data_IF_302680745764
#
_entry.id   IF_302680745764
#
_cell.length_a   1.000
_cell.length_b   1.000
_cell.length_c   1.000
_cell.angle_alpha   90.00
_cell.angle_beta   90.00
_cell.angle_gamma   90.00
#
_symmetry.space_group_name_H-M   'P 1'
#
loop_
_entity.id
_entity.type
_entity.pdbx_description
1 polymer ?
#
# COMPACT_ATOMS: atom_id res chain seq x y z
N UNK A 1 7.62 -0.17 -7.77
CA UNK A 1 6.83 -0.16 -6.66
C UNK A 1 7.50 0.05 -4.77
N UNK A 2 8.44 -0.03 -4.92
CA UNK A 2 9.21 0.23 -3.43
C UNK A 2 9.21 1.56 -3.36
N UNK A 3 9.93 2.28 -4.09
CA UNK A 3 10.52 3.47 -4.38
C UNK A 3 9.33 4.57 -4.53
N UNK A 4 7.99 4.03 -4.35
CA UNK A 4 6.98 5.02 -5.21
C UNK A 4 6.22 4.83 -3.78
N UNK A 5 6.57 3.81 -2.54
CA UNK A 5 6.23 3.56 -1.51
C UNK A 5 6.66 4.45 -0.38
N UNK A 6 8.62 4.53 -0.46
CA UNK A 6 9.02 5.44 0.18
C UNK A 6 8.74 7.10 -0.23
N UNK A 7 8.68 6.94 -1.24
CA UNK A 7 8.33 8.56 -1.28
C UNK A 7 7.01 8.84 -1.16
N UNK A 8 6.20 8.37 -1.31
CA UNK A 8 4.80 8.22 -0.69
C UNK A 8 4.70 8.57 0.90
N UNK A 9 5.60 7.77 1.62
CA UNK A 9 6.38 8.20 3.55
C UNK A 9 6.46 8.87 3.56
N UNK A 10 7.66 9.83 3.05
CA UNK A 10 7.58 11.26 3.06
C UNK A 10 7.03 11.96 2.58
N UNK A 11 6.35 12.21 1.13
CA UNK A 11 5.49 13.52 1.37
C UNK A 11 4.10 13.23 2.09
N UNK A 12 3.37 12.10 2.66
CA UNK A 12 2.62 11.98 3.33
C UNK A 12 2.61 12.32 4.94
N UNK A 13 4.01 12.28 5.52
CA UNK A 13 4.49 12.77 6.67
C UNK A 13 4.49 14.39 6.53
N UNK A 14 4.73 15.12 5.58
CA UNK A 14 4.93 16.20 5.59
C UNK A 14 3.65 17.15 5.77
N UNK A 15 2.57 16.22 4.94
CA UNK A 15 1.02 16.77 4.89
C UNK A 15 0.71 16.14 6.14
N UNK A 16 0.95 15.85 6.58
CA UNK A 16 -0.24 15.05 8.26
C UNK A 16 0.72 15.98 9.25
N UNK A 17 1.57 16.13 9.15
CA UNK A 17 2.61 17.46 9.95
C UNK A 17 2.03 19.32 9.29
N UNK A 18 2.32 19.20 8.89
CA UNK A 18 1.68 20.65 8.06
C UNK A 18 -0.15 21.02 8.56
N UNK A 19 -0.83 19.86 8.48
CA UNK A 19 -1.86 20.07 8.30
C UNK A 19 -2.57 19.35 9.91
N UNK A 20 -1.73 18.87 10.81
CA UNK A 20 -2.01 18.50 11.79
C UNK A 20 -3.08 17.46 11.68
N UNK A 21 -2.86 16.52 10.86
CA UNK A 21 -4.00 15.31 10.21
C UNK A 21 -3.78 14.09 11.26
N UNK A 22 -4.88 13.39 11.69
CA UNK A 22 -4.39 12.16 12.55
C UNK A 22 -4.94 11.16 11.81
N UNK A 23 -5.84 11.35 10.42
CA UNK A 23 -5.64 10.35 10.14
C UNK A 23 -6.03 10.43 8.19
N UNK A 24 -5.54 9.20 6.90
CA UNK A 24 -5.74 8.91 5.93
C UNK A 24 -7.05 8.20 5.99
N UNK A 25 -7.16 8.42 4.55
CA UNK A 25 -8.41 7.57 3.39
C UNK A 25 -7.41 7.12 2.78
N UNK A 26 -8.19 5.78 2.88
CA UNK A 26 -7.09 4.71 1.71
C UNK A 26 -7.91 4.33 0.78
N UNK A 27 -8.04 4.00 -0.23
CA UNK A 27 -8.49 3.61 -1.77
C UNK A 27 -8.18 1.84 -1.39
N UNK A 28 -9.38 1.54 -1.79
CA UNK A 28 -9.29 -0.12 -1.94
C UNK A 28 -9.70 -0.90 -0.52
N UNK A 29 -10.24 -0.24 0.22
CA UNK A 29 -10.34 0.07 1.80
C UNK A 29 -11.69 0.02 2.05
N UNK A 30 -12.38 -1.08 2.57
CA UNK A 30 -14.47 -0.57 2.77
C UNK A 30 -14.24 -1.41 3.64
N UNK A 31 -15.29 -0.94 4.90
CA UNK A 31 -15.69 -0.77 6.12
C UNK A 31 -15.35 -2.60 6.86
N UNK A 32 -16.10 -3.54 5.92
CA UNK A 32 -16.01 -4.85 6.07
C UNK A 32 -14.78 -5.25 6.30
N UNK A 33 -13.76 -4.99 4.80
CA UNK A 33 -12.57 -5.20 5.08
C UNK A 33 -10.91 -4.68 6.58
N UNK A 34 -11.84 -3.97 7.11
CA UNK A 34 -11.17 -3.34 8.09
C UNK A 34 -10.14 -4.21 9.04
N UNK A 35 -10.85 -5.11 9.35
CA UNK A 35 -10.35 -6.24 10.55
C UNK A 35 -9.17 -7.17 9.61
N UNK A 36 -9.68 -7.60 8.70
CA UNK A 36 -8.49 -7.98 7.67
C UNK A 36 -7.09 -7.30 7.69
N UNK A 37 -7.47 -5.91 7.20
CA UNK A 37 -6.50 -5.15 6.95
C UNK A 37 -5.54 -4.96 8.24
N UNK A 38 -5.85 -4.35 9.21
CA UNK A 38 -5.69 -4.61 10.73
C UNK A 38 -4.61 -5.60 11.44
N UNK A 39 -5.72 -6.68 10.72
CA UNK A 39 -4.56 -8.21 11.44
C UNK A 39 -3.71 -8.44 10.43
N UNK A 40 -3.12 -7.56 8.72
CA UNK A 40 -2.42 -7.90 8.35
C UNK A 40 -1.35 -6.79 8.52
N UNK A 41 -1.60 -5.69 9.12
CA UNK A 41 -0.85 -4.72 9.67
C UNK A 41 0.10 -5.32 11.35
N UNK A 42 -0.73 -6.17 11.93
CA UNK A 42 -0.53 -6.32 13.33
C UNK A 42 0.46 -8.12 12.97
N UNK A 43 -0.01 -8.29 12.14
CA UNK A 43 1.23 -9.48 12.25
C UNK A 43 2.34 -9.15 11.07
N UNK A 44 2.09 -8.39 10.10
CA UNK A 44 3.67 -7.70 9.44
C UNK A 44 4.42 -6.86 10.59
N UNK A 45 3.66 -6.42 11.37
CA UNK A 45 4.60 -5.43 12.83
C UNK A 45 5.17 -6.71 13.65
N UNK A 46 4.48 -7.92 14.11
CA UNK A 46 5.24 -8.87 14.86
C UNK A 46 6.19 -9.50 14.21
N UNK A 47 6.02 -10.09 12.69
CA UNK A 47 6.75 -10.24 11.80
C UNK A 47 8.76 -9.53 11.83
N UNK A 48 8.57 -8.18 11.66
CA UNK A 48 9.33 -6.86 11.26
C UNK A 48 9.91 -6.82 12.47
N UNK A 49 9.65 -7.24 13.67
CA UNK A 49 10.20 -6.59 15.21
C UNK A 49 10.88 -8.15 15.43
N UNK A 50 10.04 -9.63 15.45
CA UNK A 50 10.63 -10.03 16.24
C UNK A 50 11.46 -11.29 14.81
N UNK A 51 11.07 -11.70 14.11
CA UNK A 51 11.63 -12.68 12.97
C UNK A 51 12.36 -11.78 12.03
N UNK A 52 12.41 -10.56 11.68
CA UNK A 52 13.48 -10.10 10.73
C UNK A 52 14.73 -9.83 11.12
N UNK A 53 15.31 -9.14 12.32
CA UNK A 53 16.57 -9.21 13.14
C UNK A 53 17.45 -10.15 12.55
N UNK A 54 16.51 -11.65 13.39
CA UNK A 54 17.09 -12.52 12.88
C UNK A 54 17.29 -13.62 12.21
N UNK A 55 16.18 -13.39 11.16
CA UNK A 55 16.38 -13.98 9.82
C UNK A 55 17.63 -13.06 9.07
N UNK A 56 17.74 -11.70 9.13
CA UNK A 56 18.66 -11.10 8.20
C UNK A 56 20.29 -11.32 9.00
N UNK A 57 20.43 -11.66 10.48
CA UNK A 57 21.46 -11.61 10.80
C UNK A 57 22.02 -13.50 10.47
N UNK A 58 20.97 -14.23 10.29
CA UNK A 58 21.89 -15.80 10.16
C UNK A 58 21.63 -15.39 8.39
N UNK A 59 21.13 -14.97 7.62
CA UNK A 59 21.46 -14.55 6.17
C UNK A 59 22.59 -14.55 6.14
N UNK A 60 23.15 -13.13 6.80
CA UNK A 60 24.72 -12.68 6.50
C UNK A 60 25.33 -14.07 7.02
N UNK A 61 25.63 -14.68 8.32
CA UNK A 61 26.08 -15.53 8.95
C UNK A 61 25.91 -16.89 7.73
N UNK A 62 25.09 -17.79 7.17
CA UNK A 62 24.68 -18.27 6.10
C UNK A 62 25.82 -18.04 4.95
N UNK A 63 25.63 -16.90 4.27
CA UNK A 63 26.29 -16.16 3.25
C UNK A 63 27.79 -16.23 3.51
N UNK A 64 28.29 -15.59 4.79
CA UNK A 64 29.69 -15.80 4.86
C UNK A 64 30.61 -17.24 4.87
N UNK A 65 29.37 -18.45 5.88
CA UNK A 65 29.99 -19.41 5.62
C UNK A 65 30.09 -20.07 3.97
N UNK A 66 28.86 -19.68 3.08
CA UNK A 66 28.77 -19.98 1.53
C UNK A 66 30.18 -19.52 1.21
N UNK A 67 30.60 -18.20 1.86
CA UNK A 67 31.61 -18.19 0.40
C UNK A 67 33.53 -18.81 0.77
N UNK A 68 33.05 -19.33 1.83
CA UNK A 68 34.16 -20.27 2.44
C UNK A 68 34.09 -22.35 2.17
N UNK A 69 33.13 -22.32 2.18
CA UNK A 69 32.45 -23.73 1.01
C UNK A 69 32.96 -24.15 0.21
N UNK A 70 33.48 -25.34 -0.02
CA UNK A 70 33.94 -25.99 -1.52
C UNK A 70 32.27 -25.74 -2.19
N UNK A 71 32.13 -25.29 -3.67
CA UNK A 71 30.79 -25.64 -3.95
C UNK A 71 29.92 -26.44 -3.99
N UNK A 72 30.32 -27.47 -4.50
CA UNK A 72 29.74 -28.93 -4.12
C UNK A 72 29.64 -29.71 -2.99
N UNK A 73 30.10 -29.34 -2.07
CA UNK A 73 30.49 -29.92 -0.50
C UNK A 73 28.77 -30.07 -0.11
N UNK A 74 28.43 -31.57 0.75
CA UNK A 74 27.33 -31.39 1.26
C UNK A 74 26.41 -30.86 2.34
N UNK A 75 28.06 -29.53 2.58
CA UNK A 75 27.83 -28.96 3.32
C UNK A 75 26.89 -27.35 3.10
N UNK A 76 27.44 -26.85 1.51
CA UNK A 76 27.45 -25.82 1.04
C UNK A 76 26.03 -26.20 -0.09
N UNK A 77 25.39 -27.07 0.26
CA UNK A 77 24.15 -27.77 -0.50
C UNK A 77 23.32 -27.39 0.89
N UNK A 78 23.39 -27.67 2.16
CA UNK A 78 22.44 -27.55 3.30
C UNK A 78 22.68 -26.25 3.81
N UNK A 79 23.73 -25.32 3.74
CA UNK A 79 23.63 -23.78 3.69
C UNK A 79 23.01 -23.34 2.31
N UNK A 80 22.88 -23.88 1.72
CA UNK A 80 21.88 -23.05 0.32
C UNK A 80 20.82 -23.29 0.93
N UNK A 81 20.15 -24.34 1.05
CA UNK A 81 18.73 -24.65 1.57
C UNK A 81 18.14 -23.73 3.11
N UNK A 82 18.79 -23.66 3.60
CA UNK A 82 19.08 -22.82 4.79
C UNK A 82 19.09 -21.24 4.17
N UNK A 83 19.80 -20.93 3.24
CA UNK A 83 19.34 -19.34 2.70
C UNK A 83 18.45 -18.83 1.87
N UNK A 84 18.10 -19.92 0.94
CA UNK A 84 16.85 -20.28 0.68
C UNK A 84 15.16 -20.01 1.03
N UNK A 85 15.41 -20.67 2.44
CA UNK A 85 14.21 -20.18 3.35
C UNK A 85 14.56 -18.85 4.47
N UNK A 86 15.54 -18.40 4.28
CA UNK A 86 15.53 -17.02 4.76
C UNK A 86 15.56 -15.89 4.10
N UNK A 87 15.88 -16.26 2.49
CA UNK A 87 15.67 -14.93 1.59
C UNK A 87 13.78 -14.98 1.47
N UNK A 88 13.37 -16.40 1.19
CA UNK A 88 11.51 -16.43 1.10
C UNK A 88 11.46 -15.67 2.05
N UNK A 89 11.35 -15.86 3.55
CA UNK A 89 10.63 -15.07 4.58
C UNK A 89 11.12 -13.58 4.46
N UNK A 90 12.16 -13.12 3.47
CA UNK A 90 12.11 -11.58 3.76
C UNK A 90 11.56 -11.17 2.84
N UNK A 91 11.73 -12.01 1.55
CA UNK A 91 10.67 -11.76 0.41
C UNK A 91 9.18 -11.70 0.96
N UNK A 92 8.56 -12.65 1.18
CA UNK A 92 7.53 -12.59 1.65
C UNK A 92 7.18 -11.58 2.79
N UNK A 93 7.82 -10.78 3.84
CA UNK A 93 7.99 -9.82 4.69
C UNK A 93 7.87 -8.62 3.51
N UNK A 94 8.95 -8.52 2.89
CA UNK A 94 8.69 -7.31 1.47
C UNK A 94 7.32 -7.14 1.02
N UNK A 95 6.62 -8.16 0.32
CA UNK A 95 5.29 -8.34 -0.06
C UNK A 95 4.23 -7.76 0.86
N UNK A 96 3.78 -7.97 2.16
CA UNK A 96 3.16 -7.85 2.74
C UNK A 96 3.33 -5.77 3.10
N UNK A 97 4.68 -5.58 3.31
CA UNK A 97 4.64 -4.35 3.76
C UNK A 97 4.70 -3.44 2.04
N UNK A 98 4.46 -4.14 1.16
CA UNK A 98 4.07 -3.50 -0.10
C UNK A 98 2.43 -3.62 -0.14
N UNK A 99 2.06 -4.54 0.49
CA UNK A 99 0.13 -4.49 0.50
C UNK A 99 -0.40 -3.63 1.09
N UNK A 100 0.65 -3.48 2.64
CA UNK A 100 0.01 -2.52 3.59
C UNK A 100 0.06 -0.91 3.19
N UNK A 101 1.08 -0.46 2.08
CA UNK A 101 1.19 0.86 1.31
C UNK A 101 1.70 1.58 2.31
N UNK A 102 1.56 3.03 2.23
CA UNK A 102 2.45 3.79 2.92
C UNK A 102 1.96 4.27 3.87
N UNK A 103 0.35 4.70 3.68
CA UNK A 103 -0.69 5.04 5.00
C UNK A 103 -0.62 3.57 6.26
N UNK A 104 -0.62 2.37 5.82
CA UNK A 104 -0.78 1.40 6.72
C UNK A 104 0.55 1.86 7.04
N UNK A 105 2.01 1.59 6.58
CA UNK A 105 3.35 1.94 6.78
C UNK A 105 3.48 2.93 8.34
N UNK A 106 2.78 3.99 7.91
CA UNK A 106 2.92 4.97 9.23
C UNK A 106 1.72 4.34 10.11
N UNK A 107 0.28 4.11 9.91
CA UNK A 107 -0.25 3.50 11.26
C UNK A 107 0.43 2.64 11.81
N UNK A 108 1.28 1.57 10.88
CA UNK A 108 2.10 0.66 11.57
C UNK A 108 2.74 1.19 13.03
N UNK A 109 3.44 2.04 12.55
CA UNK A 109 4.51 2.98 13.28
C UNK A 109 3.76 4.13 14.54
N UNK A 110 3.07 4.46 14.24
CA UNK A 110 2.04 4.98 15.29
C UNK A 110 2.38 6.09 14.52
N UNK A 111 2.64 6.46 13.52
CA UNK A 111 2.90 7.87 12.97
C UNK A 111 1.28 8.83 12.69
N UNK A 112 0.41 7.83 12.43
CA UNK A 112 -0.95 8.16 12.24
C UNK A 112 -1.79 7.26 13.27
N UNK A 113 -2.95 8.01 13.84
CA UNK A 113 -3.71 7.86 14.92
C UNK A 113 -4.88 6.79 14.04
N UNK A 114 -5.67 6.38 12.79
CA UNK A 114 -6.43 5.79 12.22
C UNK A 114 -6.04 5.94 10.77
N UNK A 115 -6.51 4.84 10.16
CA UNK A 115 -6.71 4.73 8.67
C UNK A 115 -8.16 4.85 8.76
N UNK A 116 -8.93 5.36 7.45
CA UNK A 116 -10.33 5.62 6.78
C UNK A 116 -10.62 4.48 6.05
N UNK A 117 -11.43 3.58 5.43
CA UNK A 117 -12.12 3.11 4.48
C UNK A 117 -12.75 4.27 3.53
N UNK A 118 -12.14 4.13 1.97
CA UNK A 118 -12.53 5.31 1.25
C UNK A 118 -13.72 4.53 0.65
N UNK A 119 -13.48 3.26 0.64
CA UNK A 119 -14.78 2.37 -0.13
C UNK A 119 -16.09 2.12 0.53
N UNK A 120 -16.85 2.48 -0.87
CA UNK A 120 -17.97 2.11 -0.43
C UNK A 120 -17.63 0.57 -1.37
N UNK A 121 -18.85 -0.15 -0.28
CA UNK A 121 -18.77 -1.49 -0.62
C UNK A 121 -19.42 -2.23 -2.17
N UNK A 122 -20.90 -1.58 -2.18
CA UNK A 122 -21.04 -1.88 -3.54
C UNK A 122 -20.87 -1.44 -4.53
N UNK A 123 -20.32 0.04 -4.79
CA UNK A 123 -19.88 0.78 -6.05
C UNK A 123 -17.95 0.18 -5.91
N UNK A 124 -17.46 -0.29 -4.50
CA UNK A 124 -16.34 -0.89 -5.15
C UNK A 124 -16.29 -2.51 -5.61
N UNK A 125 -17.34 -2.97 -5.02
CA UNK A 125 -17.27 -4.20 -5.50
C UNK A 125 -18.00 -4.45 -7.55
N UNK A 126 -19.06 -3.30 -7.75
CA UNK A 126 -19.34 -3.36 -9.08
C UNK A 126 -18.01 -3.00 -10.20
N UNK A 127 -17.09 -2.28 -9.26
CA UNK A 127 -16.10 -1.57 -10.35
C UNK A 127 -14.89 -2.73 -10.39
N UNK A 128 -15.10 -3.87 -9.62
CA UNK A 128 -14.11 -4.58 -10.10
C UNK A 128 -13.71 -5.44 -11.62
N UNK A 129 -12.61 -5.37 -12.54
CA UNK A 129 -12.72 -5.09 -13.45
C UNK A 129 -12.04 -6.99 -13.10
N UNK A 130 -12.21 -7.67 -12.08
CA UNK A 130 -11.57 -9.25 -12.51
C UNK A 130 -13.45 -9.91 -12.62
N UNK A 131 -13.46 -10.64 -13.61
CA UNK A 131 -14.49 -11.54 -14.13
C UNK A 131 -14.91 -12.57 -12.80
N UNK A 132 -15.78 -13.21 -12.64
CA UNK A 132 -15.96 -14.37 -12.16
C UNK A 132 -14.86 -15.61 -12.84
N UNK A 133 -15.07 -15.22 -14.29
CA UNK A 133 -13.69 -16.09 -14.51
C UNK A 133 -12.38 -15.72 -14.57
N UNK A 134 -11.93 -15.10 -14.46
CA UNK A 134 -10.34 -14.12 -13.68
C UNK A 134 -9.89 -13.60 -15.07
N UNK A 135 -10.60 -13.23 -15.45
CA UNK A 135 -10.44 -12.12 -16.75
C UNK A 135 -10.73 -10.60 -16.33
N UNK A 136 -9.71 -9.68 -16.49
CA UNK A 136 -9.89 -8.18 -16.97
C UNK A 136 -10.67 -7.55 -17.63
N UNK A 137 -11.51 -6.67 -17.46
CA UNK A 137 -12.76 -6.14 -17.97
C UNK A 137 -12.67 -5.06 -17.17
N UNK A 138 -12.31 -3.86 -18.22
CA UNK A 138 -12.69 -2.89 -17.65
C UNK A 138 -13.89 -1.92 -17.61
N UNK A 139 -14.63 -1.85 -16.92
CA UNK A 139 -15.82 -0.90 -16.77
C UNK A 139 -15.83 0.39 -16.45
N UNK A 140 -15.62 1.65 -17.14
CA UNK A 140 -14.97 2.65 -17.08
C UNK A 140 -16.49 3.31 -16.05
N UNK A 141 -17.96 2.94 -16.61
CA UNK A 141 -19.12 3.61 -15.65
C UNK A 141 -19.36 3.61 -14.48
N UNK A 142 -18.78 2.17 -14.21
CA UNK A 142 -18.67 1.15 -13.06
C UNK A 142 -17.67 1.84 -12.05
N UNK A 143 -16.70 2.33 -12.58
CA UNK A 143 -15.24 3.16 -12.16
C UNK A 143 -15.79 4.56 -11.65
N UNK A 144 -16.62 5.27 -12.72
CA UNK A 144 -16.59 6.54 -12.63
C UNK A 144 -17.80 7.04 -11.84
N UNK A 145 -18.88 5.76 -11.25
CA UNK A 145 -19.62 5.88 -10.06
C UNK A 145 -19.14 5.24 -8.57
N UNK A 146 -17.83 4.49 -9.03
CA UNK A 146 -17.03 4.35 -7.80
C UNK A 146 -16.12 5.57 -7.29
N UNK A 147 -15.69 6.10 -8.15
CA UNK A 147 -15.36 7.53 -8.12
C UNK A 147 -15.80 8.50 -7.64
N UNK A 148 -17.57 8.38 -7.59
CA UNK A 148 -18.41 9.36 -7.29
C UNK A 148 -18.63 8.99 -5.94
N UNK A 149 -18.70 7.98 -5.35
CA UNK A 149 -18.88 7.51 -3.77
C UNK A 149 -17.64 8.03 -2.96
N UNK A 150 -16.58 7.90 -3.39
CA UNK A 150 -15.25 8.55 -3.13
C UNK A 150 -15.27 9.60 -2.70
N UNK A 151 -15.46 10.14 -3.94
CA UNK A 151 -15.56 12.24 -3.88
C UNK A 151 -17.03 12.15 -2.68
N UNK A 152 -17.81 11.96 -2.58
CA UNK A 152 -19.29 12.07 -1.92
C UNK A 152 -18.61 11.70 -0.50
N UNK A 153 -17.82 10.56 0.19
CA UNK A 153 -18.31 9.83 1.41
C UNK A 153 -16.52 11.26 1.83
N UNK A 154 -15.74 11.73 0.77
CA UNK A 154 -14.87 12.70 1.60
C UNK A 154 -15.77 14.23 1.59
N UNK A 155 -16.46 14.31 1.19
CA UNK A 155 -17.45 15.77 1.10
C UNK A 155 -18.44 15.36 2.49
N UNK A 156 -18.67 14.24 2.78
CA UNK A 156 -19.76 14.05 3.68
C UNK A 156 -19.02 14.13 5.47
N UNK A 157 -17.93 13.86 5.49
CA UNK A 157 -17.03 13.43 6.02
C UNK A 157 -16.61 15.45 6.48
N UNK A 158 -16.98 16.05 6.29
CA UNK A 158 -16.88 17.55 6.85
C UNK A 158 -15.88 18.37 7.35
N UNK A 159 -14.40 17.46 7.01
CA UNK A 159 -13.04 17.82 7.38
C UNK A 159 -12.34 18.88 6.75
N UNK A 160 -11.68 19.97 7.31
CA UNK A 160 -11.18 20.99 6.82
C UNK A 160 -10.27 20.80 5.48
N UNK A 161 -9.50 19.45 5.82
CA UNK A 161 -8.67 19.05 5.20
C UNK A 161 -8.72 17.39 5.17
N UNK A 162 -8.62 17.13 3.80
CA UNK A 162 -8.97 15.32 3.88
C UNK A 162 -7.51 14.61 2.99
N UNK A 163 -6.99 13.93 3.71
CA UNK A 163 -5.77 13.37 2.69
C UNK A 163 -6.50 11.67 2.51
N UNK A 164 -6.12 11.61 0.94
CA UNK A 164 -6.67 10.68 0.12
C UNK A 164 -5.48 9.73 -0.29
N UNK A 165 -5.16 8.64 0.22
CA UNK A 165 -4.08 7.95 -0.96
C UNK A 165 -4.91 6.90 -1.90
N UNK A 166 -4.75 7.29 -3.19
CA UNK A 166 -5.03 6.66 -4.31
C UNK A 166 -4.14 6.24 -5.05
N UNK A 167 -5.12 4.94 -6.19
CA UNK A 167 -3.98 4.11 -7.06
C UNK A 167 -3.96 5.65 -8.55
N UNK A 168 -2.43 5.58 -9.24
CA UNK A 168 -2.22 6.57 -9.80
C UNK A 168 -3.21 7.03 -11.33
N UNK A 169 -4.16 5.81 -11.66
CA UNK A 169 -5.36 5.43 -12.65
C UNK A 169 -6.24 6.58 -12.45
N UNK A 170 -6.37 7.22 -10.76
CA UNK A 170 -7.75 7.54 -10.86
C UNK A 170 -7.72 9.33 -10.08
N UNK A 171 -8.37 10.13 -11.40
CA UNK A 171 -8.83 11.67 -11.17
C UNK A 171 -10.07 11.91 -10.76
N UNK A 172 -9.68 12.71 -9.37
CA UNK A 172 -11.29 12.85 -8.82
C UNK A 172 -12.27 14.35 -9.53
N UNK A 173 -10.80 15.02 -10.09
CA UNK A 173 -11.38 16.61 -10.17
C UNK A 173 -13.14 16.63 -10.73
N UNK A 174 -13.11 15.76 -11.37
CA UNK A 174 -14.71 16.05 -11.97
C UNK A 174 -15.53 15.28 -11.02
N UNK A 175 -15.52 14.25 -10.43
CA UNK A 175 -16.02 13.75 -9.34
C UNK A 175 -16.52 14.65 -8.27
N UNK A 176 -15.41 15.97 -7.64
CA UNK A 176 -15.85 16.32 -6.57
C UNK A 176 -16.35 18.01 -7.16
N UNK A 177 -16.39 18.18 -8.54
CA UNK A 177 -17.01 19.07 -8.82
C UNK A 177 -18.48 18.93 -9.05
N UNK A 178 -18.90 17.93 -9.70
CA UNK A 178 -20.25 17.40 -9.54
C UNK A 178 -20.89 17.04 -8.13
N UNK A 179 -20.19 16.27 -7.10
CA UNK A 179 -20.41 15.91 -6.09
C UNK A 179 -20.69 17.17 -5.11
N UNK A 180 -19.88 18.08 -5.36
CA UNK A 180 -19.66 19.39 -4.17
C UNK A 180 -20.92 20.29 -4.68
N UNK A 181 -21.83 20.70 -3.55
CA UNK A 181 -22.82 21.56 -3.55
C UNK A 181 -21.91 22.83 -2.70
N UNK A 182 -20.48 22.80 -2.54
CA UNK A 182 -19.74 23.48 -1.65
C UNK A 182 -18.40 23.96 -2.09
N UNK A 183 -17.35 24.62 -1.78
CA UNK A 183 -15.88 25.23 -2.07
C UNK A 183 -15.18 23.97 -1.69
N UNK A 184 -15.00 23.06 -2.60
CA UNK A 184 -14.14 21.97 -2.17
C UNK A 184 -12.81 22.27 -3.50
N UNK A 185 -11.57 21.92 -2.62
CA UNK A 185 -10.56 22.33 -3.57
C UNK A 185 -9.43 21.43 -3.52
N UNK A 186 -10.16 20.79 -4.82
CA UNK A 186 -8.65 19.52 -5.07
C UNK A 186 -7.18 19.50 -5.50
N UNK A 187 -6.24 19.13 -4.92
CA UNK A 187 -5.03 19.25 -5.44
C UNK A 187 -4.74 17.40 -5.39
N UNK A 188 -3.69 17.53 -6.37
CA UNK A 188 -3.10 16.04 -6.48
C UNK A 188 -1.86 16.09 -6.71
N UNK A 189 -1.31 15.43 -5.60
CA UNK A 189 0.04 15.18 -6.00
C UNK A 189 0.80 14.14 -6.52
N UNK A 190 1.36 14.08 -7.35
CA UNK A 190 1.92 12.97 -8.66
C UNK A 190 3.57 13.27 -8.24
N UNK A 191 4.08 12.18 -7.58
CA UNK A 191 4.69 11.34 -7.12
C UNK A 191 6.13 11.09 -8.76
N UNK A 192 7.43 12.21 -8.57
CA UNK A 192 8.80 12.06 -8.98
C UNK A 192 8.86 10.08 -9.50
N UNK A 193 8.42 9.23 -8.43
CA UNK A 193 8.85 7.83 -8.46
C UNK A 193 7.86 7.13 -9.51
N UNK A 194 6.86 7.46 -9.29
CA UNK A 194 5.54 7.37 -9.96
C UNK A 194 5.88 7.57 -11.56
N UNK A 195 5.85 8.58 -11.92
CA UNK A 195 6.63 8.85 -13.25
C UNK A 195 7.19 8.15 -13.95
N UNK A 196 8.44 7.45 -13.15
CA UNK A 196 9.41 7.26 -13.98
C UNK A 196 9.06 5.49 -13.76
N UNK A 197 8.07 5.21 -12.48
CA UNK A 197 7.80 4.03 -13.01
C UNK A 197 7.23 3.82 -14.01
N UNK A 198 5.51 4.75 -14.51
CA UNK A 198 4.84 4.56 -15.50
C UNK A 198 6.04 5.03 -17.23
N UNK A 199 6.67 5.63 -17.04
CA UNK A 199 7.72 5.60 -18.35
C UNK A 199 8.23 4.45 -18.64
N UNK A 200 9.17 3.28 -17.75
CA UNK A 200 9.92 2.43 -17.98
C UNK A 200 8.52 1.37 -18.23
N UNK A 201 7.50 1.04 -18.16
CA UNK A 201 6.27 0.33 -18.07
C UNK A 201 5.46 1.00 -19.53
N UNK A 202 5.57 1.52 -20.12
CA UNK A 202 4.56 1.77 -21.27
C UNK A 202 3.97 2.41 -21.01
N UNK A 203 3.19 3.24 -19.77
CA UNK A 203 1.51 3.92 -20.29
C UNK A 203 1.82 5.27 -19.48
#
# INVERSE_FOLDING_TARGET
>A
MEAVQFEQIDELRKLIHEHNLKHIWLEGLTESRMSDFEELIKQTKAIENENLPEANAELSKVRELLATLESDSPEAAAAREVEARLVALVQEQRERRLRIGAAGLLYMKGELERIMPLEDEAAFAKANPVTSEGKVVFDDAANDERQDAIAKRIIDAREPVSLIVLGGGHQLSDNFKRSSRTNVQYERIELPAWKTLMEQYGR
#
